data_IF_315812029189
#
_entry.id   IF_315812029189
#
_cell.length_a   1.000
_cell.length_b   1.000
_cell.length_c   1.000
_cell.angle_alpha   90.00
_cell.angle_beta   90.00
_cell.angle_gamma   90.00
#
_symmetry.space_group_name_H-M   'P 1'
#
loop_
_entity.id
_entity.type
_entity.pdbx_description
1 polymer ?
#
# COMPACT_ATOMS: atom_id res chain seq x y z
N UNK A 1 -10.96 6.52 8.91
CA UNK A 1 -9.36 7.24 8.51
C UNK A 1 -9.49 8.30 9.67
N UNK A 2 -10.11 9.22 9.96
CA UNK A 2 -10.20 9.97 10.78
C UNK A 2 -10.57 9.35 12.61
N UNK A 3 -11.26 8.52 12.68
CA UNK A 3 -11.02 7.87 14.24
C UNK A 3 -9.54 8.11 14.67
N UNK A 4 -8.82 6.94 13.49
CA UNK A 4 -7.48 6.47 13.82
C UNK A 4 -6.04 7.84 14.17
N UNK A 5 -6.87 8.95 13.24
CA UNK A 5 -6.45 10.16 12.70
C UNK A 5 -6.25 10.81 14.58
N UNK A 6 -7.69 10.75 15.31
CA UNK A 6 -7.86 11.19 16.19
C UNK A 6 -7.07 10.75 17.58
N UNK A 7 -6.87 9.09 17.64
CA UNK A 7 -6.72 8.52 18.74
C UNK A 7 -4.44 8.74 18.36
N UNK A 8 -4.55 9.22 17.14
CA UNK A 8 -3.03 9.32 17.07
C UNK A 8 -2.31 10.55 17.71
N UNK A 9 -3.16 11.78 17.42
CA UNK A 9 -3.46 13.11 17.85
C UNK A 9 -3.55 12.93 19.67
N UNK A 10 -4.25 12.41 20.05
CA UNK A 10 -4.72 11.85 21.75
C UNK A 10 -3.33 11.30 22.19
N UNK A 11 -3.16 10.26 21.83
CA UNK A 11 -1.30 9.56 21.89
C UNK A 11 -0.73 10.81 22.19
N UNK A 12 -0.45 11.73 21.39
CA UNK A 12 0.66 12.35 21.04
C UNK A 12 0.31 13.61 22.01
N UNK A 13 -0.56 13.92 22.17
CA UNK A 13 -1.40 14.77 23.93
C UNK A 13 -0.54 13.48 24.69
N UNK A 14 -0.20 12.89 25.11
CA UNK A 14 0.08 12.21 26.11
C UNK A 14 -0.84 11.17 26.79
N UNK A 15 -1.91 11.09 26.15
CA UNK A 15 -2.64 10.21 26.43
C UNK A 15 -2.37 8.60 26.70
N UNK A 16 -2.34 8.47 27.41
CA UNK A 16 -2.09 6.54 27.78
C UNK A 16 -3.14 5.73 27.34
N UNK A 17 -2.25 4.69 26.58
CA UNK A 17 -2.80 3.42 25.84
C UNK A 17 -3.90 2.60 26.35
N UNK A 18 -3.64 2.31 27.92
CA UNK A 18 -5.20 2.40 28.59
C UNK A 18 -6.15 3.14 28.56
N UNK A 19 -6.22 4.40 28.15
CA UNK A 19 -7.52 5.14 28.11
C UNK A 19 -8.03 5.37 26.78
N UNK A 20 -6.87 4.91 25.71
CA UNK A 20 -7.45 5.23 24.47
C UNK A 20 -8.58 3.82 24.14
N UNK A 21 -7.91 2.49 24.78
CA UNK A 21 -8.77 1.11 25.03
C UNK A 21 -10.25 1.40 25.16
N UNK A 22 -10.44 2.10 26.11
CA UNK A 22 -11.43 2.08 26.67
C UNK A 22 -12.66 3.53 25.82
N UNK A 23 -11.97 4.11 25.66
CA UNK A 23 -12.43 5.04 24.78
C UNK A 23 -12.57 4.58 23.51
N UNK A 24 -12.12 4.13 22.95
CA UNK A 24 -11.94 3.35 21.17
C UNK A 24 -12.84 2.03 21.26
N UNK A 25 -12.81 1.27 22.04
CA UNK A 25 -13.50 -0.06 22.80
C UNK A 25 -12.47 -0.80 21.90
N UNK A 26 -11.35 -0.71 21.85
CA UNK A 26 -10.59 -1.31 21.23
C UNK A 26 -9.37 -2.27 21.82
N UNK A 27 -8.82 -3.13 21.23
CA UNK A 27 -7.89 -3.97 22.11
C UNK A 27 -6.57 -3.48 21.93
N UNK A 28 -5.63 -3.13 23.05
CA UNK A 28 -4.53 -2.79 23.16
C UNK A 28 -3.12 -2.85 21.72
N UNK A 29 -3.30 -4.25 21.22
CA UNK A 29 -2.54 -4.62 20.24
C UNK A 29 -3.47 -3.68 19.09
N UNK A 30 -4.33 -3.54 18.59
CA UNK A 30 -4.56 -2.31 17.70
C UNK A 30 -4.27 -1.09 18.17
N UNK A 31 -4.50 -0.57 19.37
CA UNK A 31 -3.96 0.76 19.64
C UNK A 31 -2.44 0.98 19.31
N UNK A 32 -1.50 0.18 19.66
CA UNK A 32 -0.10 0.09 19.83
C UNK A 32 0.21 -0.28 18.28
N UNK A 33 -0.42 -1.39 17.27
CA UNK A 33 -0.58 -1.53 16.06
C UNK A 33 -1.02 0.07 15.20
N UNK A 34 -1.98 0.89 15.78
CA UNK A 34 -2.41 2.15 14.74
C UNK A 34 -1.08 3.07 15.11
N UNK A 35 -0.59 3.50 16.31
CA UNK A 35 0.49 4.21 16.91
C UNK A 35 1.73 4.15 16.31
N UNK A 36 2.18 2.59 15.69
CA UNK A 36 2.88 2.43 15.04
C UNK A 36 3.41 2.28 13.61
N UNK A 37 1.99 3.15 13.14
CA UNK A 37 1.95 3.56 11.54
C UNK A 37 1.53 4.85 11.78
N UNK A 38 1.58 5.54 12.47
CA UNK A 38 1.07 6.87 12.65
C UNK A 38 1.12 7.77 10.92
N UNK A 39 2.45 7.43 10.63
CA UNK A 39 2.77 8.11 9.41
C UNK A 39 2.10 7.92 8.31
N UNK A 40 1.80 7.03 7.97
CA UNK A 40 0.92 6.38 6.93
C UNK A 40 -0.15 7.09 6.91
N UNK A 41 -0.93 6.71 8.19
CA UNK A 41 -1.99 7.23 8.23
C UNK A 41 -2.14 8.76 8.66
N UNK A 42 -1.31 9.62 8.52
CA UNK A 42 -1.37 10.78 8.19
C UNK A 42 -1.17 11.21 7.05
N UNK A 43 -0.29 10.81 6.20
CA UNK A 43 -0.17 10.42 4.66
C UNK A 43 -1.25 9.89 4.36
N UNK A 44 -2.01 9.27 3.73
CA UNK A 44 -3.34 8.87 3.74
C UNK A 44 -4.42 10.04 3.86
N UNK A 45 -4.46 10.46 5.51
CA UNK A 45 -5.34 11.99 5.42
C UNK A 45 -4.63 13.10 5.18
N UNK A 46 -3.75 13.42 4.87
CA UNK A 46 -3.75 14.77 4.15
C UNK A 46 -3.52 14.53 2.62
N UNK A 47 -3.59 13.50 1.82
CA UNK A 47 -3.83 13.19 0.42
C UNK A 47 -5.47 12.73 0.15
N UNK A 48 -6.09 13.12 1.18
CA UNK A 48 -7.97 12.97 1.14
C UNK A 48 -8.12 11.75 0.71
N UNK A 49 -7.11 10.22 1.26
CA UNK A 49 -7.47 8.93 0.80
C UNK A 49 -8.94 8.30 1.22
N UNK A 50 -9.68 7.66 0.18
CA UNK A 50 -10.94 7.21 0.80
C UNK A 50 -11.27 6.21 1.98
N UNK A 51 -11.57 6.65 3.23
CA UNK A 51 -11.62 6.38 3.88
C UNK A 51 -12.18 5.05 4.57
N UNK A 52 -13.04 4.19 3.29
CA UNK A 52 -13.07 3.14 3.25
C UNK A 52 -12.42 1.92 2.27
N UNK A 53 -11.49 2.79 1.80
CA UNK A 53 -10.29 1.86 0.88
C UNK A 53 -9.53 0.71 2.49
N UNK A 54 -9.30 -0.67 1.44
CA UNK A 54 -8.57 -1.72 2.28
C UNK A 54 -7.14 -1.05 2.34
N UNK A 55 -6.27 -1.74 3.37
CA UNK A 55 -4.96 -1.26 3.71
C UNK A 55 -4.52 -2.49 2.15
N UNK A 56 -3.77 -1.63 1.74
CA UNK A 56 -2.63 -2.61 0.69
C UNK A 56 -1.34 -3.05 1.79
N UNK A 57 -1.63 -4.32 0.86
CA UNK A 57 -0.51 -4.74 1.94
C UNK A 57 0.97 -5.29 1.26
N UNK A 58 0.74 -4.89 -0.05
CA UNK A 58 2.20 -5.13 -1.07
C UNK A 58 3.30 -4.30 -0.57
N UNK A 59 4.44 -4.62 -0.56
CA UNK A 59 5.97 -3.87 -0.78
C UNK A 59 5.64 -2.92 -1.57
N UNK A 60 6.35 -2.01 -1.65
CA UNK A 60 6.25 -1.09 -2.09
C UNK A 60 7.25 -1.11 -3.69
N UNK A 61 8.05 -1.48 -3.20
CA UNK A 61 8.53 -2.57 -5.00
C UNK A 61 7.83 -2.99 -5.57
N UNK A 62 7.04 -4.46 -5.09
CA UNK A 62 5.89 -5.00 -5.64
C UNK A 62 4.40 -3.54 -6.01
N UNK A 63 4.28 -2.21 -5.63
CA UNK A 63 3.26 -1.68 -6.56
C UNK A 63 4.09 -0.43 -7.41
N UNK A 64 5.28 -0.22 -7.20
CA UNK A 64 5.95 0.41 -8.06
C UNK A 64 5.80 -0.63 -9.71
N UNK A 65 6.38 -2.17 -9.41
CA UNK A 65 5.77 -2.95 -10.48
C UNK A 65 4.73 -2.64 -11.13
N UNK A 66 3.74 -3.15 -10.18
CA UNK A 66 2.02 -2.82 -10.44
C UNK A 66 1.88 -1.57 -11.86
N UNK A 67 2.20 -0.54 -11.21
CA UNK A 67 1.97 0.80 -11.31
C UNK A 67 2.88 0.99 -13.15
N UNK A 68 3.77 0.80 -12.67
CA UNK A 68 4.59 0.87 -14.11
C UNK A 68 4.11 -0.43 -15.28
N UNK A 69 3.63 -1.60 -14.79
CA UNK A 69 3.42 -2.57 -15.76
C UNK A 69 2.10 -1.73 -16.40
N UNK A 70 1.11 -1.85 -15.61
CA UNK A 70 -0.39 -0.77 -16.01
C UNK A 70 -0.09 0.21 -16.91
N UNK A 71 0.93 1.41 -16.43
CA UNK A 71 1.36 2.29 -17.72
C UNK A 71 1.56 1.95 -18.25
N UNK A 72 2.50 1.29 -18.81
CA UNK A 72 2.88 0.36 -20.28
C UNK A 72 1.60 -0.10 -21.29
N UNK A 73 1.09 -0.90 -19.87
CA UNK A 73 -0.17 -1.86 -20.92
C UNK A 73 -1.17 -0.39 -21.23
N UNK A 74 -1.70 0.60 -20.64
CA UNK A 74 -2.65 1.88 -21.15
C UNK A 74 -1.83 1.91 -22.08
N UNK A 75 -0.65 2.53 -22.50
CA UNK A 75 0.35 3.15 -23.45
C UNK A 75 0.34 2.00 -24.56
N UNK A 76 0.43 0.95 -24.40
CA UNK A 76 -0.07 -0.54 -25.83
C UNK A 76 -1.33 -0.22 -26.10
N UNK A 77 -2.71 -0.15 -25.30
CA UNK A 77 -3.52 -0.11 -25.65
C UNK A 77 -4.29 1.34 -26.57
N UNK A 78 -3.64 2.41 -25.83
CA UNK A 78 -3.71 3.99 -26.68
C UNK A 78 -2.98 3.57 -27.98
N UNK A 79 -2.39 2.76 -28.47
CA UNK A 79 -1.72 2.63 -29.74
C UNK A 79 -2.62 1.66 -30.43
N UNK A 80 -3.62 0.95 -29.75
CA UNK A 80 -4.36 -0.32 -30.28
C UNK A 80 -3.85 -1.90 -30.67
N UNK A 81 -2.23 -2.15 -29.56
CA UNK A 81 -1.75 -3.09 -29.47
C UNK A 81 -2.32 -4.36 -28.57
N UNK A 82 -3.21 -5.25 -28.78
CA UNK A 82 -3.00 -6.30 -28.23
C UNK A 82 -2.10 -7.09 -27.15
N UNK A 83 -2.62 -6.72 -25.85
CA UNK A 83 -1.42 -7.27 -25.12
C UNK A 83 -1.60 -8.41 -24.59
N UNK A 84 -1.20 -9.83 -24.61
CA UNK A 84 -1.18 -11.10 -24.19
C UNK A 84 -0.49 -10.96 -22.61
N UNK A 85 -1.92 -12.13 -22.01
CA UNK A 85 -0.99 -12.14 -20.41
C UNK A 85 0.17 -12.31 -20.35
N UNK A 86 0.80 -13.76 -21.58
CA UNK A 86 2.14 -13.75 -21.51
C UNK A 86 3.14 -12.98 -21.80
N UNK A 87 3.09 -11.93 -22.29
CA UNK A 87 3.69 -10.64 -22.62
C UNK A 87 3.79 -9.28 -21.58
N UNK A 88 2.74 -9.61 -21.02
CA UNK A 88 2.28 -8.58 -19.55
C UNK A 88 3.28 -8.90 -18.23
N UNK A 89 3.46 -11.03 -18.17
CA UNK A 89 4.52 -10.93 -17.09
C UNK A 89 5.63 -10.90 -17.44
N UNK A 90 6.43 -10.96 -18.73
CA UNK A 90 7.62 -10.58 -19.17
C UNK A 90 7.83 -9.26 -19.04
N UNK A 91 6.98 -8.80 -19.04
CA UNK A 91 6.95 -6.80 -18.91
C UNK A 91 7.23 -6.75 -17.48
N UNK A 92 6.44 -7.32 -16.56
CA UNK A 92 6.25 -7.59 -14.81
C UNK A 92 7.41 -7.84 -14.55
N UNK A 93 8.09 -8.80 -15.03
CA UNK A 93 9.75 -9.73 -14.71
C UNK A 93 10.97 -8.12 -15.24
N UNK A 94 11.10 -8.03 -16.39
CA UNK A 94 11.69 -7.17 -16.86
C UNK A 94 11.91 -5.18 -16.02
N UNK A 95 10.84 -5.20 -15.24
CA UNK A 95 10.41 -3.83 -14.05
C UNK A 95 11.11 -4.31 -13.38
N UNK A 96 10.37 -5.57 -12.60
CA UNK A 96 11.28 -5.75 -11.14
C UNK A 96 12.61 -6.11 -11.09
N UNK A 97 13.10 -6.53 -12.36
CA UNK A 97 14.81 -6.93 -12.46
C UNK A 97 15.28 -5.28 -12.17
N UNK A 98 14.72 -4.50 -13.26
CA UNK A 98 14.98 -3.01 -13.04
C UNK A 98 15.18 -2.45 -11.82
N UNK A 99 13.93 -2.52 -10.88
CA UNK A 99 13.78 -2.49 -9.79
C UNK A 99 14.47 -2.93 -8.48
N UNK A 100 14.75 -4.28 -8.42
CA UNK A 100 14.88 -4.93 -7.35
C UNK A 100 16.24 -5.24 -7.76
N UNK A 101 16.97 -5.06 -8.98
CA UNK A 101 18.37 -6.04 -8.99
C UNK A 101 18.30 -7.88 -9.31
N UNK A 102 19.59 -7.93 -8.48
CA UNK A 102 19.64 -9.62 -8.59
C UNK A 102 19.09 -10.53 -7.97
N UNK A 103 18.47 -10.28 -6.66
CA UNK A 103 17.27 -10.45 -6.20
C UNK A 103 16.12 -10.91 -6.87
N UNK A 104 15.55 -10.17 -7.99
CA UNK A 104 14.50 -10.22 -8.69
C UNK A 104 14.10 -11.89 -9.68
N UNK A 105 15.25 -12.55 -9.52
CA UNK A 105 15.32 -13.41 -10.55
C UNK A 105 14.27 -14.73 -9.96
N UNK A 106 13.58 -14.96 -9.31
CA UNK A 106 12.41 -15.69 -8.58
C UNK A 106 10.88 -15.09 -8.74
N UNK A 107 11.40 -13.81 -9.29
CA UNK A 107 9.60 -12.70 -9.56
C UNK A 107 8.87 -13.70 -10.41
N UNK A 108 7.39 -14.57 -9.97
CA UNK A 108 6.68 -15.51 -10.64
C UNK A 108 5.81 -14.46 -11.75
N UNK A 109 5.32 -13.03 -11.86
CA UNK A 109 4.57 -12.54 -12.44
C UNK A 109 3.06 -13.63 -12.46
N UNK A 110 2.42 -14.12 -11.49
CA UNK A 110 1.48 -15.04 -11.70
C UNK A 110 -0.09 -14.16 -12.57
N UNK A 111 -0.80 -14.96 -12.58
CA UNK A 111 -2.11 -14.25 -13.16
C UNK A 111 -2.82 -13.15 -12.62
N UNK A 112 -2.64 -12.91 -11.66
CA UNK A 112 -3.49 -11.95 -10.89
C UNK A 112 -4.19 -12.44 -9.92
#
# INVERSE_FOLDING_TARGET
LSEKIQLIREHENNVSCRVLVGKYKISIGSVSKIIKRKIEYIEDFENNENSNKKRNLRDKISQQVDQQVYEWFVEQGSKNIPISGPLLQERARQIRQQLGGAVAGDFKASNG
#
